data_IF_376625615799
#
_entry.id   IF_376625615799
#
_cell.length_a   1.000
_cell.length_b   1.000
_cell.length_c   1.000
_cell.angle_alpha   90.00
_cell.angle_beta   90.00
_cell.angle_gamma   90.00
#
_symmetry.space_group_name_H-M   'P 1'
#
loop_
_entity.id
_entity.type
_entity.pdbx_description
1 polymer ?
#
# COMPACT_ATOMS: atom_id res chain seq x y z
N UNK A 1 -0.77 7.91 5.55
CA UNK A 1 -0.82 9.52 5.82
C UNK A 1 -0.74 10.32 4.70
N UNK A 2 0.16 9.92 3.46
CA UNK A 2 0.65 10.72 2.51
C UNK A 2 -0.44 11.44 1.69
N UNK A 3 -1.49 9.96 1.62
CA UNK A 3 -3.09 10.78 0.73
C UNK A 3 -3.40 11.88 1.27
N UNK A 4 -4.05 11.22 2.70
CA UNK A 4 -4.58 12.78 3.50
C UNK A 4 -4.04 13.73 3.42
N UNK A 5 -2.93 13.86 3.67
CA UNK A 5 -2.01 15.14 3.47
C UNK A 5 -1.74 15.97 2.11
N UNK A 6 -1.51 15.27 0.99
CA UNK A 6 -1.53 15.66 -0.43
C UNK A 6 -3.15 16.09 -0.74
N UNK A 7 -4.35 15.63 -0.28
CA UNK A 7 -5.40 16.32 -0.77
C UNK A 7 -5.45 17.17 0.53
N UNK A 8 -5.14 17.09 1.34
CA UNK A 8 -5.24 18.90 2.72
C UNK A 8 -4.67 20.09 1.58
N UNK A 9 -3.50 19.26 1.34
CA UNK A 9 -2.71 20.60 0.60
C UNK A 9 -3.60 21.46 -0.91
N UNK A 10 -3.66 20.24 -1.34
CA UNK A 10 -4.77 20.34 -2.15
C UNK A 10 -6.15 21.23 -2.28
N UNK A 11 -6.63 21.00 -1.65
CA UNK A 11 -7.85 21.52 -0.85
C UNK A 11 -9.20 20.41 -1.20
N UNK A 12 -8.32 19.75 -1.54
CA UNK A 12 -9.59 18.50 -2.32
C UNK A 12 -10.90 17.97 -1.14
N UNK A 13 -11.61 17.89 -1.45
CA UNK A 13 -13.05 17.17 -0.62
C UNK A 13 -12.90 15.80 0.19
N UNK A 14 -11.82 15.73 0.61
CA UNK A 14 -11.58 13.78 1.03
C UNK A 14 -11.88 14.47 2.18
N UNK A 15 -12.89 13.06 2.56
CA UNK A 15 -13.29 13.28 3.91
C UNK A 15 -12.47 12.17 5.01
N UNK A 16 -12.34 11.21 4.21
CA UNK A 16 -11.78 9.55 4.86
C UNK A 16 -10.41 8.76 4.08
N UNK A 17 -9.83 8.13 4.45
CA UNK A 17 -8.49 7.54 4.08
C UNK A 17 -8.87 6.04 4.94
N UNK A 18 -9.07 5.26 4.01
CA UNK A 18 -9.03 3.77 5.10
C UNK A 18 -7.90 2.95 4.42
N UNK A 19 -7.18 2.33 4.70
CA UNK A 19 -6.23 1.14 4.32
C UNK A 19 -6.23 0.41 4.64
N UNK A 20 -6.49 -0.76 4.28
CA UNK A 20 -6.38 -2.02 4.81
C UNK A 20 -5.63 -3.23 4.15
N UNK A 21 -4.57 -3.80 5.01
CA UNK A 21 -3.57 -4.50 4.62
C UNK A 21 -3.81 -6.11 4.96
N UNK A 22 -3.81 -7.07 4.14
CA UNK A 22 -3.99 -8.52 4.51
C UNK A 22 -2.56 -8.88 3.93
N UNK A 23 -2.13 -9.69 5.42
CA UNK A 23 -0.85 -10.73 5.01
C UNK A 23 -1.25 -12.45 4.65
N UNK A 24 -0.77 -12.92 3.99
CA UNK A 24 -1.25 -13.94 3.28
C UNK A 24 0.36 -14.88 2.97
N UNK A 25 -0.08 -16.38 2.86
CA UNK A 25 1.35 -16.92 2.71
C UNK A 25 0.78 -17.61 1.13
N UNK A 26 0.73 -17.58 -0.21
CA UNK A 26 0.90 -18.20 -1.42
C UNK A 26 1.60 -18.99 -1.89
N UNK A 27 1.93 -19.73 -2.42
CA UNK A 27 2.27 -20.14 -3.09
C UNK A 27 3.40 -19.65 -4.34
N UNK A 28 4.94 -19.79 -4.51
CA UNK A 28 5.47 -19.05 -5.77
C UNK A 28 5.10 -19.13 -7.00
N UNK A 29 4.46 -20.39 -7.27
CA UNK A 29 4.04 -20.99 -8.40
C UNK A 29 2.58 -19.91 -8.85
N UNK A 30 1.87 -19.53 -8.00
CA UNK A 30 1.00 -18.55 -8.32
C UNK A 30 0.93 -17.69 -8.36
N UNK A 31 1.84 -16.79 -7.84
CA UNK A 31 2.86 -15.60 -8.00
C UNK A 31 2.74 -15.38 -9.23
N UNK A 32 1.94 -14.78 -10.37
CA UNK A 32 2.82 -14.70 -11.54
C UNK A 32 4.03 -13.00 -11.54
N UNK A 33 4.03 -12.54 -10.77
CA UNK A 33 4.74 -11.29 -11.42
C UNK A 33 6.18 -11.18 -9.91
N UNK A 34 6.19 -12.52 -9.49
CA UNK A 34 7.18 -12.73 -8.57
C UNK A 34 8.62 -13.01 -9.01
N UNK A 35 9.90 -13.08 -9.02
CA UNK A 35 10.97 -13.10 -9.03
C UNK A 35 11.53 -14.64 -8.69
N UNK A 36 10.57 -15.00 -7.03
CA UNK A 36 10.85 -16.24 -6.82
C UNK A 36 10.02 -16.92 -7.03
N UNK A 37 10.23 -18.78 -8.17
CA UNK A 37 9.54 -19.20 -8.65
C UNK A 37 9.12 -20.68 -7.75
N UNK A 38 10.05 -20.69 -6.65
CA UNK A 38 9.69 -22.02 -5.78
C UNK A 38 9.45 -21.58 -4.25
N UNK A 39 8.42 -22.42 -3.80
CA UNK A 39 8.93 -22.22 -1.94
C UNK A 39 7.02 -21.54 -1.75
N UNK A 40 6.87 -20.91 -0.25
CA UNK A 40 5.35 -20.11 -0.14
C UNK A 40 6.50 -18.69 -0.02
N UNK A 41 5.28 -17.54 -0.98
CA UNK A 41 5.85 -16.48 -0.96
C UNK A 41 4.98 -15.48 0.28
N UNK A 42 5.27 -14.87 1.36
CA UNK A 42 4.82 -13.71 2.00
C UNK A 42 4.30 -12.53 0.80
N UNK A 43 2.50 -12.57 0.78
CA UNK A 43 2.07 -11.62 0.10
C UNK A 43 1.25 -10.86 1.08
N UNK A 44 1.60 -9.36 0.90
CA UNK A 44 0.84 -8.50 1.09
C UNK A 44 -0.18 -7.34 0.41
N UNK A 45 -1.75 -7.64 0.80
CA UNK A 45 -2.52 -7.22 -0.61
C UNK A 45 -2.77 -5.73 0.22
N UNK A 46 -2.47 -4.82 -0.39
CA UNK A 46 -3.27 -3.38 0.32
C UNK A 46 -4.64 -2.99 -0.75
N UNK A 47 -5.78 -2.71 0.44
CA UNK A 47 -6.84 -2.10 -0.05
C UNK A 47 -7.00 -0.60 0.27
N UNK A 48 -7.90 -0.12 -0.37
CA UNK A 48 -7.23 1.42 -0.26
C UNK A 48 -8.85 2.20 -0.54
N UNK A 49 -9.54 2.89 0.34
CA UNK A 49 -10.81 3.47 -0.06
C UNK A 49 -11.12 4.46 0.44
N UNK A 50 -11.48 5.38 -0.41
CA UNK A 50 -11.17 7.36 -0.37
C UNK A 50 -12.86 7.43 -0.37
N UNK A 51 -13.16 8.35 0.99
CA UNK A 51 -14.55 8.77 0.53
C UNK A 51 -14.26 10.70 0.77
N UNK A 52 -15.18 10.69 -0.26
CA UNK A 52 -15.75 12.35 -0.31
C UNK A 52 -16.07 12.45 -1.46
N UNK A 53 -16.50 13.93 -2.10
CA UNK A 53 -17.13 14.83 -3.19
C UNK A 53 -15.77 14.74 -4.44
N UNK A 54 -15.04 13.58 -5.09
CA UNK A 54 -13.70 13.43 -5.32
C UNK A 54 -14.19 13.55 -6.99
N UNK A 55 -13.56 14.24 -7.70
CA UNK A 55 -13.66 13.68 -9.57
C UNK A 55 -12.49 12.83 -9.77
N UNK A 56 -13.20 11.87 -10.61
CA UNK A 56 -12.32 10.95 -11.08
C UNK A 56 -11.11 11.04 -11.84
N UNK A 57 -10.57 12.36 -11.97
CA UNK A 57 -8.89 13.00 -12.11
C UNK A 57 -8.26 12.69 -10.26
N UNK A 58 -9.19 13.27 -9.53
CA UNK A 58 -8.81 13.80 -8.18
C UNK A 58 -8.52 11.88 -7.48
N UNK A 59 -9.47 11.04 -7.82
CA UNK A 59 -9.27 10.08 -7.45
C UNK A 59 -8.16 9.08 -8.00
N UNK A 60 -8.22 9.05 -9.38
CA UNK A 60 -7.02 8.53 -9.91
C UNK A 60 -5.51 9.25 -9.65
N UNK A 61 -5.40 10.62 -9.23
CA UNK A 61 -4.07 11.27 -8.85
C UNK A 61 -3.89 10.15 -7.23
N UNK A 62 -4.86 10.82 -6.46
CA UNK A 62 -4.80 9.86 -4.94
C UNK A 62 -4.65 8.36 -4.71
N UNK A 63 -4.57 7.95 -6.11
CA UNK A 63 -4.21 6.59 -6.08
C UNK A 63 -3.25 6.41 -6.03
N UNK A 64 -2.24 6.86 -7.63
CA UNK A 64 -0.49 7.29 -7.77
C UNK A 64 0.54 7.90 -6.34
N UNK A 65 -0.73 7.93 -5.34
CA UNK A 65 -0.04 9.06 -4.67
C UNK A 65 0.15 7.90 -3.19
N UNK A 66 -1.15 7.19 -3.53
CA UNK A 66 -1.03 6.14 -2.08
C UNK A 66 0.27 5.00 -2.63
N UNK A 67 0.89 4.76 -3.99
CA UNK A 67 1.86 3.58 -4.28
C UNK A 67 2.91 4.41 -3.70
N UNK A 68 3.17 5.99 -3.51
CA UNK A 68 4.31 6.20 -2.64
C UNK A 68 4.70 6.39 -1.22
N UNK A 69 3.57 5.63 -0.30
CA UNK A 69 3.30 5.47 0.83
C UNK A 69 5.06 5.12 1.33
N UNK A 70 5.18 5.49 2.48
CA UNK A 70 6.55 5.57 3.21
C UNK A 70 6.28 3.68 3.39
N UNK A 71 4.94 3.46 4.08
CA UNK A 71 4.88 1.94 4.24
C UNK A 71 5.29 1.03 2.65
N UNK A 72 4.80 1.39 2.25
CA UNK A 72 4.95 0.76 0.77
C UNK A 72 6.35 0.68 0.64
N UNK A 73 7.11 1.16 0.33
CA UNK A 73 8.77 1.55 0.12
C UNK A 73 9.21 0.91 1.67
N UNK A 74 8.84 0.57 2.82
CA UNK A 74 9.60 0.41 3.47
C UNK A 74 9.37 -1.30 3.39
N UNK A 75 7.95 -1.85 2.50
CA UNK A 75 7.59 -3.28 2.81
C UNK A 75 8.78 -3.55 1.40
N UNK A 76 9.07 -2.85 0.21
CA UNK A 76 9.44 -3.39 -1.01
C UNK A 76 10.65 -2.79 -0.80
N UNK A 77 11.39 -2.63 0.19
CA UNK A 77 13.14 -2.21 0.15
C UNK A 77 13.60 -3.58 1.05
N UNK A 78 14.87 -3.72 0.98
CA UNK A 78 15.72 -4.78 1.39
C UNK A 78 15.33 -4.55 3.54
N UNK A 79 14.62 -5.43 3.56
CA UNK A 79 13.95 -5.33 4.82
C UNK A 79 14.91 -6.24 6.04
N UNK A 80 15.72 -5.97 7.07
CA UNK A 80 16.74 -6.31 8.08
C UNK A 80 15.68 -6.17 9.50
N UNK A 81 15.62 -6.87 10.17
CA UNK A 81 14.72 -7.25 10.83
C UNK A 81 15.98 -8.23 11.89
N UNK A 82 15.63 -7.39 13.21
CA UNK A 82 16.42 -7.63 14.55
C UNK A 82 15.88 -7.97 15.50
N UNK A 83 15.90 -8.58 16.30
CA UNK A 83 14.93 -9.02 17.36
C UNK A 83 15.94 -9.23 18.56
N UNK A 84 16.13 -8.97 19.69
CA UNK A 84 16.41 -9.43 21.04
C UNK A 84 15.09 -9.29 22.17
N UNK A 85 15.82 -10.40 22.88
CA UNK A 85 15.20 -10.86 24.29
C UNK A 85 15.46 -10.31 25.46
N UNK A 86 14.38 -9.22 25.96
CA UNK A 86 14.82 -8.64 27.10
C UNK A 86 14.23 -9.43 28.38
#
# INVERSE_FOLDING_TARGET
MTIALYARRKQWPLEDVTVRLRHSRVHAQDCRDCDTKEGMLDEIESEISLRGELSAEQRNRLREIAERCPVHRTLTSEIKIRTQLV
#
